data_IF_252152886956
#
_entry.id   IF_252152886956
#
_cell.length_a   1.000
_cell.length_b   1.000
_cell.length_c   1.000
_cell.angle_alpha   90.00
_cell.angle_beta   90.00
_cell.angle_gamma   90.00
#
_symmetry.space_group_name_H-M   'P 1'
#
loop_
_entity.id
_entity.type
_entity.pdbx_description
1 polymer ?
#
# COMPACT_ATOMS: atom_id res chain seq x y z
N UNK A 1 -57.16 -20.90 50.00
CA UNK A 1 -56.42 -20.72 51.66
C UNK A 1 -55.33 -20.83 51.63
N UNK A 2 -54.07 -20.20 52.09
CA UNK A 2 -54.49 -19.09 52.47
C UNK A 2 -52.75 -18.14 51.80
N UNK A 3 -52.53 -17.02 51.33
CA UNK A 3 -52.49 -15.66 52.15
C UNK A 3 -51.86 -14.95 53.01
N UNK A 4 -50.46 -14.38 52.64
CA UNK A 4 -49.38 -13.23 53.24
C UNK A 4 -48.47 -13.75 54.47
N UNK A 5 -47.53 -12.99 54.64
CA UNK A 5 -47.25 -11.92 54.02
C UNK A 5 -45.70 -11.77 53.64
N UNK A 6 -45.31 -10.85 52.44
CA UNK A 6 -44.01 -10.11 52.32
C UNK A 6 -43.24 -9.86 53.59
N UNK A 7 -42.10 -9.82 53.31
CA UNK A 7 -40.86 -9.01 54.16
C UNK A 7 -40.11 -9.19 53.51
N UNK A 8 -39.38 -7.82 52.85
CA UNK A 8 -38.25 -7.29 52.56
C UNK A 8 -37.15 -6.90 53.21
N UNK A 9 -35.96 -7.55 53.05
CA UNK A 9 -34.46 -7.08 54.16
C UNK A 9 -33.96 -6.91 52.89
N UNK A 10 -33.93 -5.08 52.44
CA UNK A 10 -32.77 -4.65 51.84
C UNK A 10 -31.55 -4.46 52.86
N UNK A 11 -30.35 -5.24 52.42
CA UNK A 11 -29.29 -4.87 53.09
C UNK A 11 -28.35 -3.57 51.99
N UNK A 12 -28.31 -2.28 52.21
CA UNK A 12 -27.13 -1.06 52.12
C UNK A 12 -26.12 -1.91 51.18
N UNK A 13 -26.16 -1.45 50.15
CA UNK A 13 -24.98 -1.65 48.87
C UNK A 13 -24.84 -0.16 47.99
N UNK A 14 -25.33 0.87 48.20
CA UNK A 14 -25.21 1.35 47.42
C UNK A 14 -25.35 2.82 47.59
N UNK A 15 -24.21 3.59 48.47
CA UNK A 15 -24.24 4.49 48.64
C UNK A 15 -22.72 5.63 49.15
N UNK A 16 -21.82 4.94 48.21
CA UNK A 16 -20.76 5.58 47.83
C UNK A 16 -20.10 5.40 46.95
N UNK A 17 -20.90 5.95 45.97
CA UNK A 17 -20.58 7.00 44.56
C UNK A 17 -20.97 8.21 44.28
N UNK A 18 -21.37 8.88 44.84
CA UNK A 18 -21.57 10.05 44.79
C UNK A 18 -21.00 11.42 45.80
N UNK A 19 -20.20 11.12 46.36
CA UNK A 19 -18.74 11.65 46.92
C UNK A 19 -17.81 11.69 46.71
N UNK A 20 -17.19 11.44 45.30
CA UNK A 20 -16.10 11.81 44.48
C UNK A 20 -15.77 12.79 43.43
N UNK A 21 -16.44 14.02 42.81
CA UNK A 21 -16.97 14.66 42.27
C UNK A 21 -16.83 16.51 42.40
N UNK A 22 -16.31 16.62 43.60
CA UNK A 22 -15.70 18.43 43.54
C UNK A 22 -14.56 18.10 44.77
N UNK A 23 -13.75 18.65 44.08
CA UNK A 23 -12.28 18.93 44.27
C UNK A 23 -11.20 18.69 44.09
N UNK A 24 -10.32 19.06 42.60
CA UNK A 24 -9.48 18.95 42.30
C UNK A 24 -9.34 20.27 40.89
N UNK A 25 -8.76 21.26 41.69
CA UNK A 25 -8.24 22.33 40.75
C UNK A 25 -6.47 22.21 41.05
N UNK A 26 -6.00 22.10 39.74
CA UNK A 26 -4.66 22.47 39.47
C UNK A 26 -4.04 21.52 39.18
N UNK A 27 -3.78 20.47 38.12
CA UNK A 27 -2.84 19.47 36.81
C UNK A 27 -3.18 19.71 35.62
N UNK A 28 -3.35 20.84 35.25
CA UNK A 28 -3.28 20.64 33.83
C UNK A 28 -1.77 20.31 32.84
N UNK A 29 -1.91 19.02 33.26
CA UNK A 29 -0.90 18.68 32.07
C UNK A 29 -0.59 18.98 30.96
N UNK A 30 -0.49 20.20 30.38
CA UNK A 30 0.06 20.58 29.53
C UNK A 30 1.15 19.83 28.87
N UNK A 31 0.58 18.61 28.00
CA UNK A 31 1.22 18.16 26.77
C UNK A 31 2.26 19.32 26.01
N UNK A 32 3.29 19.88 26.06
CA UNK A 32 3.79 20.44 25.20
C UNK A 32 3.39 19.89 24.09
N UNK A 33 2.72 20.51 23.59
CA UNK A 33 2.56 20.88 21.77
C UNK A 33 4.25 20.76 21.84
N UNK A 34 4.37 19.83 20.90
CA UNK A 34 5.25 19.79 19.67
C UNK A 34 5.05 20.89 19.44
N UNK A 35 6.38 21.82 18.76
CA UNK A 35 6.27 22.79 17.88
C UNK A 35 5.80 22.21 16.67
N UNK A 36 4.84 22.47 16.08
CA UNK A 36 3.84 21.87 14.60
C UNK A 36 5.09 22.95 13.49
N UNK A 37 6.33 21.60 13.17
CA UNK A 37 7.52 22.49 12.53
C UNK A 37 6.43 22.91 11.02
N UNK A 38 6.81 24.20 11.08
CA UNK A 38 5.83 24.53 9.42
C UNK A 38 6.18 23.85 8.78
N UNK A 39 4.94 23.28 7.98
CA UNK A 39 4.65 22.09 6.93
C UNK A 39 5.58 22.85 6.05
N UNK A 40 6.77 21.80 5.98
CA UNK A 40 7.92 22.02 4.86
C UNK A 40 6.91 22.20 4.07
N UNK A 41 7.19 23.62 3.04
CA UNK A 41 6.29 23.50 1.36
C UNK A 41 6.89 22.72 0.58
N UNK A 42 6.31 21.90 0.23
CA UNK A 42 6.32 20.29 -0.32
C UNK A 42 6.30 21.29 -2.08
N UNK A 43 7.41 21.43 -2.53
CA UNK A 43 7.59 22.08 -3.93
C UNK A 43 7.86 20.48 -4.70
N UNK A 44 6.93 20.50 -5.43
CA UNK A 44 8.09 19.27 -6.51
C UNK A 44 8.28 19.98 -7.44
N UNK A 45 9.60 19.38 -7.72
CA UNK A 45 10.16 19.08 -9.01
C UNK A 45 10.02 18.49 -10.11
N UNK A 46 9.70 19.42 -10.71
CA UNK A 46 8.68 18.90 -12.52
C UNK A 46 10.20 18.03 -13.25
N UNK A 47 11.41 18.25 -12.47
CA UNK A 47 12.18 17.26 -12.93
C UNK A 47 12.37 15.84 -12.16
N UNK A 48 12.30 15.54 -11.04
CA UNK A 48 11.75 14.45 -10.78
C UNK A 48 10.74 13.84 -11.14
N UNK A 49 9.56 14.30 -11.59
CA UNK A 49 8.17 14.04 -11.78
C UNK A 49 8.65 13.33 -12.81
N UNK A 50 9.04 14.07 -14.13
CA UNK A 50 9.26 13.62 -15.69
C UNK A 50 10.37 12.49 -15.66
N UNK A 51 10.97 12.31 -14.73
CA UNK A 51 12.36 11.01 -14.33
C UNK A 51 11.41 9.81 -13.61
N UNK A 52 10.41 10.12 -13.27
CA UNK A 52 9.70 8.91 -12.44
C UNK A 52 8.65 8.61 -13.50
N UNK A 53 8.35 9.21 -14.52
CA UNK A 53 7.05 8.89 -15.73
C UNK A 53 8.52 8.18 -16.63
N UNK A 54 9.25 8.67 -17.28
CA UNK A 54 9.89 8.20 -17.79
C UNK A 54 10.92 6.74 -17.31
N UNK A 55 10.71 6.34 -16.26
CA UNK A 55 11.27 5.26 -15.63
C UNK A 55 9.52 4.40 -15.76
N UNK A 56 8.17 5.05 -15.10
CA UNK A 56 7.50 4.09 -16.01
C UNK A 56 7.19 3.51 -17.37
N UNK A 57 7.60 4.64 -18.19
CA UNK A 57 7.25 4.14 -19.37
C UNK A 57 8.14 2.98 -20.25
N UNK A 58 9.63 3.54 -19.63
CA UNK A 58 10.66 1.98 -19.82
C UNK A 58 10.56 0.84 -19.20
N UNK A 59 9.37 0.76 -18.01
CA UNK A 59 9.06 -0.55 -17.15
C UNK A 59 8.17 -0.93 -18.00
N UNK A 60 7.10 -0.35 -18.86
CA UNK A 60 6.03 -0.80 -19.88
C UNK A 60 6.04 -1.26 -20.78
N UNK A 61 7.23 -0.98 -21.55
CA UNK A 61 8.56 -1.11 -22.71
C UNK A 61 9.01 -2.38 -22.52
N UNK A 62 9.78 -2.74 -21.64
CA UNK A 62 10.56 -3.61 -20.79
C UNK A 62 9.44 -5.02 -20.57
N UNK A 63 8.39 -4.40 -19.79
CA UNK A 63 7.08 -5.36 -19.02
C UNK A 63 6.33 -6.12 -20.04
N UNK A 64 6.26 -5.36 -21.13
CA UNK A 64 4.84 -5.70 -21.89
C UNK A 64 4.75 -7.48 -22.37
N UNK A 65 6.38 -7.71 -22.62
CA UNK A 65 6.54 -9.48 -22.87
C UNK A 65 5.93 -10.02 -22.22
N UNK A 66 6.14 -10.19 -21.17
CA UNK A 66 5.99 -10.88 -19.38
C UNK A 66 4.31 -11.01 -19.60
N UNK A 67 3.32 -9.88 -19.67
CA UNK A 67 1.92 -10.46 -20.02
C UNK A 67 1.45 -11.29 -21.08
N UNK A 68 2.19 -11.18 -22.28
CA UNK A 68 1.65 -11.84 -23.16
C UNK A 68 1.92 -13.36 -23.12
N UNK A 69 3.18 -13.33 -21.98
CA UNK A 69 3.74 -15.08 -22.36
C UNK A 69 3.00 -15.44 -20.80
N UNK A 70 2.71 -14.56 -19.57
CA UNK A 70 2.32 -15.20 -18.67
C UNK A 70 0.63 -15.71 -19.46
N UNK A 71 -0.16 -15.24 -19.96
CA UNK A 71 -1.34 -15.29 -21.19
C UNK A 71 -1.49 -16.76 -21.65
N UNK A 72 -0.17 -16.47 -22.67
CA UNK A 72 -0.12 -17.47 -23.05
C UNK A 72 0.16 -19.30 -22.36
N UNK A 73 0.85 -18.99 -21.08
CA UNK A 73 0.53 -19.99 -20.46
C UNK A 73 0.35 -20.75 -19.84
N UNK A 74 -0.97 -19.52 -19.33
CA UNK A 74 -2.18 -19.90 -18.32
C UNK A 74 -2.43 -21.24 -18.62
N UNK A 75 -3.64 -21.06 -19.84
CA UNK A 75 -4.24 -22.59 -20.57
C UNK A 75 -3.55 -23.94 -20.96
N UNK A 76 -2.52 -23.93 -20.61
CA UNK A 76 -1.36 -24.75 -21.05
C UNK A 76 -1.44 -25.50 -19.58
N UNK A 77 -1.08 -25.08 -18.04
CA UNK A 77 -1.48 -25.41 -17.50
C UNK A 77 -2.25 -25.09 -16.56
N UNK A 78 -3.53 -25.11 -17.11
CA UNK A 78 -4.86 -25.23 -16.67
C UNK A 78 -5.54 -26.53 -16.73
N UNK A 79 -5.25 -27.13 -17.10
CA UNK A 79 -5.98 -29.11 -16.64
C UNK A 79 -4.89 -29.25 -15.66
N UNK A 80 -4.00 -28.73 -14.97
CA UNK A 80 -3.63 -29.66 -14.10
C UNK A 80 -3.20 -28.34 -12.75
N UNK A 81 -4.73 -27.46 -12.20
CA UNK A 81 -4.89 -26.73 -11.36
C UNK A 81 -4.26 -26.87 -10.13
N UNK A 82 -3.64 -28.35 -9.49
CA UNK A 82 -3.48 -28.42 -8.25
C UNK A 82 -1.66 -28.57 -8.78
N UNK A 83 -1.47 -28.29 -9.50
CA UNK A 83 0.42 -28.23 -10.05
C UNK A 83 0.87 -26.88 -9.47
N UNK A 84 2.35 -27.17 -8.79
CA UNK A 84 3.05 -25.80 -8.57
C UNK A 84 3.33 -24.86 -9.26
N UNK A 85 2.98 -24.87 -10.88
CA UNK A 85 3.44 -24.36 -11.94
C UNK A 85 1.91 -23.40 -11.77
N UNK A 86 1.01 -24.25 -12.36
CA UNK A 86 -0.64 -23.31 -12.46
C UNK A 86 -0.44 -22.80 -10.78
N UNK A 87 0.03 -22.82 -9.80
CA UNK A 87 -0.63 -21.96 -8.60
C UNK A 87 0.34 -20.52 -8.58
N UNK A 88 1.44 -21.14 -9.04
CA UNK A 88 2.37 -19.72 -9.10
C UNK A 88 2.37 -19.24 -10.29
N UNK A 89 2.04 -19.41 -11.53
CA UNK A 89 1.57 -18.85 -12.59
C UNK A 89 0.09 -17.52 -12.27
N UNK A 90 -0.98 -18.36 -12.12
CA UNK A 90 -2.20 -17.57 -11.48
C UNK A 90 -2.03 -16.66 -10.55
N UNK A 91 -1.02 -17.03 -9.57
CA UNK A 91 -0.59 -15.47 -9.19
C UNK A 91 0.39 -14.76 -9.17
N UNK A 92 1.05 -14.91 -10.05
CA UNK A 92 1.91 -14.19 -11.26
C UNK A 92 0.79 -13.32 -11.64
N UNK A 93 -0.05 -13.98 -12.70
CA UNK A 93 -1.22 -13.25 -13.28
C UNK A 93 -1.63 -11.71 -12.49
N UNK A 94 -2.56 -13.10 -11.63
CA UNK A 94 -3.22 -11.65 -10.44
C UNK A 94 -2.57 -10.24 -10.10
N UNK A 95 -1.26 -10.89 -9.61
CA UNK A 95 -0.30 -9.53 -9.11
C UNK A 95 0.16 -8.99 -10.01
N UNK A 96 0.25 -9.43 -11.78
CA UNK A 96 0.61 -8.35 -12.20
C UNK A 96 -0.27 -7.53 -12.81
N UNK A 97 -1.48 -7.83 -13.02
CA UNK A 97 -2.39 -6.85 -13.13
C UNK A 97 -3.06 -6.05 -12.41
N UNK A 98 -2.86 -6.65 -10.77
CA UNK A 98 -2.98 -5.40 -9.90
C UNK A 98 -2.22 -4.55 -9.87
N UNK A 99 -0.57 -5.10 -9.83
CA UNK A 99 0.80 -3.52 -10.19
C UNK A 99 0.36 -3.07 -11.31
N UNK A 100 -0.02 -3.31 -12.40
CA UNK A 100 -0.51 -2.49 -13.76
C UNK A 100 -1.43 -1.55 -13.56
N UNK A 101 -2.60 -2.00 -12.88
CA UNK A 101 -3.18 -0.87 -12.39
C UNK A 101 -2.73 0.12 -11.79
N UNK A 102 -2.29 -0.37 -10.48
CA UNK A 102 -1.23 0.56 -9.71
C UNK A 102 -0.48 1.69 -10.19
N UNK A 103 0.70 0.71 -11.03
CA UNK A 103 1.42 1.97 -12.31
C UNK A 103 0.51 2.59 -12.71
N UNK A 104 -0.68 2.35 -14.00
CA UNK A 104 -1.25 3.40 -14.31
C UNK A 104 -1.65 4.42 -13.64
N UNK A 105 -2.59 3.88 -12.18
CA UNK A 105 -2.73 5.10 -11.34
C UNK A 105 -1.79 5.93 -11.54
N UNK A 106 -0.51 5.93 -11.14
CA UNK A 106 0.52 6.74 -10.85
C UNK A 106 1.14 7.54 -12.29
N UNK A 107 1.30 6.61 -13.17
CA UNK A 107 1.50 7.67 -14.89
C UNK A 107 0.14 8.51 -14.96
N UNK A 108 -0.73 8.27 -14.46
CA UNK A 108 -2.40 9.27 -14.82
C UNK A 108 -1.90 10.31 -13.61
N UNK A 109 -1.46 10.40 -12.60
CA UNK A 109 -1.22 11.47 -11.64
C UNK A 109 -0.30 12.21 -11.75
N UNK A 110 0.93 11.51 -12.12
CA UNK A 110 2.00 12.44 -12.60
C UNK A 110 1.94 13.16 -13.68
N UNK A 111 0.84 12.19 -15.20
CA UNK A 111 1.02 13.47 -15.69
C UNK A 111 -0.16 14.21 -16.07
N UNK A 112 -1.04 13.92 -15.27
CA UNK A 112 -2.29 15.02 -15.01
C UNK A 112 -1.28 16.41 -14.32
N UNK A 113 -0.69 16.19 -13.37
CA UNK A 113 0.10 17.04 -12.71
C UNK A 113 0.90 18.13 -13.30
N UNK A 114 2.33 17.24 -14.26
CA UNK A 114 2.75 18.05 -15.36
C UNK A 114 1.86 18.55 -16.10
N UNK A 115 1.06 18.23 -16.69
CA UNK A 115 -0.05 19.02 -17.81
C UNK A 115 -0.74 20.24 -17.48
N UNK A 116 -1.39 20.02 -15.99
CA UNK A 116 -2.03 21.13 -14.98
C UNK A 116 -0.97 22.61 -15.27
N UNK A 117 0.58 22.40 -14.93
CA UNK A 117 1.64 23.51 -15.12
C UNK A 117 1.92 23.89 -14.28
N UNK A 118 2.77 23.42 -12.99
CA UNK A 118 3.08 23.80 -11.83
C UNK A 118 1.59 24.87 -10.59
N UNK A 119 0.96 23.41 -10.33
CA UNK A 119 0.19 24.28 -9.50
C UNK A 119 0.93 25.04 -8.18
N UNK A 120 0.83 26.45 -7.85
CA UNK A 120 1.59 26.08 -6.75
C UNK A 120 0.97 26.11 -6.34
N UNK A 121 -0.50 25.04 -5.93
CA UNK A 121 -1.15 25.18 -4.67
C UNK A 121 -0.91 24.17 -3.72
N UNK A 122 -0.42 24.16 -2.71
CA UNK A 122 0.26 23.43 -1.57
C UNK A 122 -0.63 21.97 -1.51
N UNK A 123 -2.26 22.01 -1.39
CA UNK A 123 -3.26 20.88 -1.52
C UNK A 123 -2.94 19.95 -2.53
N UNK A 124 -2.50 20.22 -4.03
CA UNK A 124 -2.29 19.66 -5.11
C UNK A 124 -0.74 18.97 -5.04
N UNK A 125 -0.13 19.13 -4.30
CA UNK A 125 1.74 18.70 -4.28
C UNK A 125 1.25 17.90 -3.38
N UNK A 126 0.75 17.98 -1.95
CA UNK A 126 0.17 16.97 -1.12
C UNK A 126 -0.50 16.19 -1.40
N UNK A 127 -1.58 16.10 -2.42
CA UNK A 127 -1.98 15.25 -2.57
C UNK A 127 -1.24 13.99 -3.70
N UNK A 128 -0.17 14.89 -4.68
CA UNK A 128 0.71 13.68 -5.99
C UNK A 128 1.62 13.38 -4.87
N UNK A 129 2.43 13.81 -4.14
CA UNK A 129 3.14 13.70 -2.79
C UNK A 129 2.54 12.20 -2.21
N UNK A 130 1.61 12.36 -1.45
CA UNK A 130 0.44 11.42 -0.85
C UNK A 130 0.28 10.03 -1.76
N UNK A 131 -0.67 10.62 -3.00
CA UNK A 131 -0.90 9.62 -3.71
C UNK A 131 0.27 9.03 -4.37
N UNK A 132 1.58 9.13 -4.98
CA UNK A 132 2.31 8.71 -5.43
C UNK A 132 3.59 7.62 -4.13
N UNK A 133 3.37 8.13 -3.09
CA UNK A 133 3.51 6.92 -1.70
C UNK A 133 2.86 5.71 -1.18
N UNK A 134 1.81 6.14 -1.47
CA UNK A 134 0.64 5.06 -1.80
C UNK A 134 0.72 4.19 -2.49
N UNK A 135 0.84 4.55 -3.43
CA UNK A 135 0.77 3.52 -4.64
C UNK A 135 2.15 2.86 -4.69
N UNK A 136 3.49 3.09 -4.78
CA UNK A 136 4.62 2.88 -4.31
C UNK A 136 4.98 1.28 -2.86
N UNK A 137 4.30 2.28 -2.23
CA UNK A 137 3.92 1.58 -0.83
C UNK A 137 3.30 -0.09 -0.88
N UNK A 138 2.15 -0.13 -1.81
CA UNK A 138 1.32 -1.13 -2.24
C UNK A 138 2.21 -1.74 -3.40
N UNK A 139 2.96 -1.09 -4.39
CA UNK A 139 3.43 -2.00 -5.04
C UNK A 139 4.93 -3.11 -4.28
N UNK A 140 5.50 -2.44 -3.51
CA UNK A 140 6.54 -3.26 -2.55
C UNK A 140 6.10 -4.12 -1.59
N UNK A 141 4.78 -3.63 -1.67
CA UNK A 141 3.79 -5.02 -0.74
C UNK A 141 3.42 -5.96 -2.06
N UNK A 142 3.36 -6.01 -2.87
CA UNK A 142 3.26 -6.89 -3.94
C UNK A 142 4.69 -7.46 -4.37
N UNK A 143 5.55 -6.86 -4.51
CA UNK A 143 7.73 -7.49 -4.67
C UNK A 143 7.14 -7.98 -3.07
N UNK A 144 7.48 -7.61 -2.22
CA UNK A 144 7.20 -8.96 -0.64
C UNK A 144 6.49 -10.36 -0.96
N UNK A 145 5.26 -10.42 -1.72
CA UNK A 145 4.05 -10.68 -1.94
C UNK A 145 5.06 -12.33 -2.66
N UNK A 146 5.27 -11.61 -3.81
CA UNK A 146 5.62 -12.05 -4.98
C UNK A 146 6.97 -13.00 -4.76
N UNK A 147 7.87 -12.65 -3.71
CA UNK A 147 9.16 -13.37 -3.02
C UNK A 147 8.90 -13.96 -2.25
N UNK A 148 7.52 -13.65 -1.20
CA UNK A 148 7.23 -15.31 -0.38
C UNK A 148 6.26 -16.17 -1.51
N UNK A 149 6.15 -15.44 -2.24
CA UNK A 149 5.38 -17.03 -3.06
C UNK A 149 6.33 -17.71 -3.80
N UNK A 150 7.44 -17.24 -4.52
CA UNK A 150 8.49 -17.70 -4.76
C UNK A 150 9.08 -19.06 -4.63
N UNK A 151 9.27 -18.44 -2.87
CA UNK A 151 10.19 -19.35 -2.20
C UNK A 151 9.07 -20.00 -1.82
N UNK A 152 7.45 -20.40 -1.37
CA UNK A 152 6.64 -21.38 -1.16
C UNK A 152 6.63 -22.28 -2.14
N UNK A 153 6.54 -21.97 -3.38
CA UNK A 153 5.87 -22.91 -4.29
C UNK A 153 7.41 -22.84 -5.23
N UNK A 154 8.43 -23.87 -4.92
CA UNK A 154 9.99 -23.89 -5.36
C UNK A 154 9.17 -25.14 -6.40
N UNK A 155 10.13 -24.47 -7.58
CA UNK A 155 9.88 -25.68 -9.21
C UNK A 155 10.68 -25.28 -9.46
N UNK A 156 11.21 -26.08 -10.43
CA UNK A 156 12.87 -26.22 -11.30
C UNK A 156 13.33 -25.06 -11.76
N UNK A 157 13.94 -24.45 -11.47
CA UNK A 157 14.91 -23.44 -12.42
C UNK A 157 14.55 -23.24 -13.79
N UNK A 158 14.47 -24.69 -14.69
CA UNK A 158 14.32 -25.03 -15.90
C UNK A 158 13.17 -24.41 -16.42
N UNK A 159 12.20 -24.16 -15.31
CA UNK A 159 10.85 -23.81 -16.15
C UNK A 159 10.60 -22.70 -16.02
N UNK A 160 9.85 -22.41 -17.68
CA UNK A 160 9.59 -21.29 -17.95
C UNK A 160 8.65 -20.74 -17.33
N UNK A 161 7.95 -21.32 -16.56
CA UNK A 161 6.99 -20.54 -15.02
C UNK A 161 8.28 -19.71 -14.41
N UNK A 162 9.13 -20.76 -14.07
CA UNK A 162 9.84 -20.22 -13.15
C UNK A 162 10.80 -19.01 -13.84
N UNK A 163 10.98 -19.11 -14.56
CA UNK A 163 12.26 -17.76 -15.65
C UNK A 163 11.18 -16.92 -16.02
N UNK A 164 9.81 -17.06 -15.95
CA UNK A 164 8.93 -16.11 -16.38
C UNK A 164 8.72 -14.72 -14.89
N UNK A 165 8.52 -15.90 -13.59
CA UNK A 165 8.59 -15.06 -12.23
C UNK A 165 9.61 -14.51 -11.81
N UNK A 166 10.98 -14.93 -11.45
CA UNK A 166 11.79 -14.12 -11.53
C UNK A 166 11.99 -12.99 -12.57
N UNK A 167 11.92 -13.20 -13.98
CA UNK A 167 12.20 -12.26 -14.81
C UNK A 167 11.44 -10.82 -14.49
N UNK A 168 9.77 -11.40 -13.90
CA UNK A 168 9.19 -10.45 -13.29
C UNK A 168 9.32 -9.81 -12.11
N UNK A 169 9.59 -10.46 -11.42
CA UNK A 169 9.89 -9.60 -9.81
C UNK A 169 11.34 -9.20 -9.86
N UNK A 170 12.48 -9.39 -10.96
CA UNK A 170 13.11 -8.51 -10.99
C UNK A 170 12.91 -6.78 -11.43
N UNK A 171 12.64 -7.31 -12.52
CA UNK A 171 12.02 -5.42 -13.15
C UNK A 171 10.79 -4.98 -12.43
N UNK A 172 10.01 -5.62 -11.43
CA UNK A 172 8.71 -4.83 -10.80
C UNK A 172 10.11 -4.39 -9.93
N UNK A 173 10.81 -5.20 -8.81
CA UNK A 173 12.16 -4.66 -7.93
C UNK A 173 13.08 -3.64 -8.28
N UNK A 174 13.59 -3.49 -9.55
CA UNK A 174 14.43 -2.60 -10.24
C UNK A 174 13.36 -0.82 -10.53
N UNK A 175 12.15 -1.14 -10.72
CA UNK A 175 11.31 -0.24 -11.19
C UNK A 175 10.84 0.39 -9.52
N UNK A 176 10.50 -0.20 -9.08
CA UNK A 176 10.34 0.32 -7.23
C UNK A 176 11.81 0.74 -6.43
N UNK A 177 12.54 0.30 -7.03
CA UNK A 177 13.92 0.92 -6.46
C UNK A 177 14.55 2.66 -7.24
N UNK A 178 13.86 2.53 -8.36
CA UNK A 178 14.24 4.24 -9.12
C UNK A 178 13.09 4.81 -8.54
N UNK A 179 11.47 4.62 -8.23
CA UNK A 179 10.67 5.05 -7.39
C UNK A 179 10.53 5.36 -6.69
N UNK A 180 11.14 4.58 -5.22
CA UNK A 180 11.32 4.92 -4.37
C UNK A 180 12.71 6.05 -3.75
N UNK A 181 13.67 6.16 -4.72
CA UNK A 181 14.61 7.09 -4.94
C UNK A 181 13.85 8.56 -5.37
N UNK A 182 12.92 8.49 -6.33
CA UNK A 182 12.26 9.62 -6.77
C UNK A 182 11.54 10.08 -5.36
N UNK A 183 10.58 9.68 -5.27
CA UNK A 183 9.57 10.05 -4.09
C UNK A 183 10.74 10.55 -2.37
N UNK A 184 12.00 10.01 -2.43
CA UNK A 184 12.55 10.26 -1.38
C UNK A 184 13.18 11.82 -2.12
N UNK A 185 13.25 12.11 -2.91
CA UNK A 185 13.71 13.31 -3.29
C UNK A 185 12.26 14.33 -3.32
N UNK A 186 11.25 14.03 -3.66
CA UNK A 186 10.23 14.77 -3.57
C UNK A 186 9.59 15.12 -2.17
N UNK A 187 10.23 14.27 -1.25
CA UNK A 187 9.49 14.53 0.36
C UNK A 187 10.56 15.43 1.10
N UNK A 188 12.39 15.88 0.16
CA UNK A 188 13.04 16.76 1.53
C UNK A 188 12.30 18.41 0.94
#
# INVERSE_FOLDING_TARGET
MTVVPRRIVLPLGFVVLTALLVLAPGRGSARAEQPVQPPTEVLLDDATLVVMLDDLIKYYVEARPAESQIIALLPIYEKSKDSAEYKKLRFLFDTYQKATISLNNLVDVLYIYLKLGNSHEKDVNEYVVNRSKNVITFLNSMVYLLTTRNQELDISASSDVQKLYETYLVRLTTLLYELNKSVALMAK
#
